data_IF_156955544406
#
_entry.id   IF_156955544406
#
_cell.length_a   1.000
_cell.length_b   1.000
_cell.length_c   1.000
_cell.angle_alpha   90.00
_cell.angle_beta   90.00
_cell.angle_gamma   90.00
#
_symmetry.space_group_name_H-M   'P 1'
#
loop_
_entity.id
_entity.type
_entity.pdbx_description
1 polymer ?
#
# COMPACT_ATOMS: atom_id res chain seq x y z
N UNK A 1 16.28 4.94 10.20
CA UNK A 1 17.33 5.32 9.53
C UNK A 1 18.42 3.93 9.26
N UNK A 2 18.15 2.65 9.74
CA UNK A 2 18.57 1.78 9.19
C UNK A 2 18.18 1.80 7.97
N UNK A 3 16.56 1.50 7.44
CA UNK A 3 16.47 1.29 6.09
C UNK A 3 17.21 2.57 5.04
N UNK A 4 17.21 3.57 5.33
CA UNK A 4 18.12 4.86 4.60
C UNK A 4 19.69 4.64 4.34
N UNK A 5 20.65 3.77 5.44
CA UNK A 5 21.46 3.68 5.37
C UNK A 5 21.79 2.22 4.30
N UNK A 6 21.01 1.20 4.39
CA UNK A 6 20.78 0.32 3.33
C UNK A 6 20.81 0.87 2.06
N UNK A 7 19.64 1.98 1.69
CA UNK A 7 19.63 2.37 0.60
C UNK A 7 20.62 3.35 -0.19
N UNK A 8 21.55 3.52 0.95
CA UNK A 8 22.41 4.18 0.87
C UNK A 8 23.35 3.78 0.36
N UNK A 9 24.00 2.10 0.50
CA UNK A 9 24.87 1.16 0.06
C UNK A 9 24.11 0.85 -1.18
N UNK A 10 23.13 0.80 -1.34
CA UNK A 10 22.33 0.06 -3.09
C UNK A 10 22.98 1.41 -3.97
N UNK A 11 22.39 2.61 -3.33
CA UNK A 11 22.72 3.55 -4.47
C UNK A 11 24.14 3.96 -4.65
N UNK A 12 25.46 3.91 -3.87
CA UNK A 12 26.19 3.52 -3.70
C UNK A 12 26.95 2.63 -4.77
N UNK A 13 26.76 1.24 -4.26
CA UNK A 13 27.27 0.41 -5.39
C UNK A 13 26.48 -0.13 -6.57
N UNK A 14 25.28 0.25 -6.78
CA UNK A 14 24.73 -0.42 -8.11
C UNK A 14 24.09 1.22 -8.55
N UNK A 15 24.15 2.32 -8.46
CA UNK A 15 23.52 3.51 -9.25
C UNK A 15 23.99 3.73 -10.18
N UNK A 16 25.53 3.64 -10.54
CA UNK A 16 26.26 3.83 -11.96
C UNK A 16 25.38 3.42 -12.85
N UNK A 17 24.80 1.97 -12.69
CA UNK A 17 23.85 1.00 -13.51
C UNK A 17 22.59 1.36 -13.53
N UNK A 18 21.97 0.96 -12.03
CA UNK A 18 20.67 1.19 -12.29
C UNK A 18 19.84 2.44 -11.58
N UNK A 19 18.77 2.68 -12.95
CA UNK A 19 18.68 3.92 -12.97
C UNK A 19 16.75 4.04 -12.60
N UNK A 20 16.30 3.11 -12.26
CA UNK A 20 14.98 2.61 -11.66
C UNK A 20 14.77 1.96 -9.91
N UNK A 21 14.31 2.76 -9.23
CA UNK A 21 14.66 2.40 -7.63
C UNK A 21 13.36 2.07 -7.20
N UNK A 22 12.96 1.07 -6.68
CA UNK A 22 11.80 0.32 -5.62
C UNK A 22 12.08 0.93 -4.49
N UNK A 23 12.29 1.61 -3.53
CA UNK A 23 12.27 1.56 -2.00
C UNK A 23 11.16 0.32 -1.39
N UNK A 24 9.92 0.37 -1.66
CA UNK A 24 9.23 -0.67 -0.80
C UNK A 24 8.13 -0.75 -1.59
N UNK A 25 8.11 -2.49 -1.53
CA UNK A 25 7.17 -3.19 -2.04
C UNK A 25 5.86 -3.21 -1.39
N UNK A 26 4.32 -2.76 -1.94
CA UNK A 26 3.49 -3.83 -1.06
C UNK A 26 3.45 -3.79 0.27
N UNK A 27 3.56 -2.13 0.65
CA UNK A 27 3.69 -1.36 2.24
C UNK A 27 2.38 -2.26 2.66
N UNK A 28 1.08 -2.04 2.65
CA UNK A 28 -0.40 -2.48 3.18
C UNK A 28 -0.29 -3.58 3.02
N UNK A 29 0.30 -4.41 2.22
CA UNK A 29 0.38 -6.21 2.12
C UNK A 29 1.32 -6.56 3.59
N UNK A 30 2.57 -5.79 3.87
CA UNK A 30 3.24 -6.10 5.35
C UNK A 30 2.23 -5.52 6.79
N UNK A 31 1.86 -4.70 6.75
CA UNK A 31 0.73 -3.68 7.47
C UNK A 31 -0.20 -4.50 7.62
N UNK A 32 -0.72 -5.00 7.14
CA UNK A 32 -2.08 -6.17 7.31
C UNK A 32 -1.64 -7.35 7.24
N UNK A 33 -1.00 -8.68 6.17
CA UNK A 33 -0.55 -9.58 6.92
C UNK A 33 0.27 -10.11 7.77
N UNK A 34 1.39 -9.24 8.22
CA UNK A 34 2.65 -9.49 9.22
C UNK A 34 2.27 -8.98 10.73
N UNK A 35 1.18 -7.76 10.37
CA UNK A 35 0.96 -7.03 11.77
C UNK A 35 -0.74 -7.28 12.32
N UNK A 36 -1.50 -7.28 11.22
CA UNK A 36 -3.19 -7.40 11.42
C UNK A 36 -3.67 -9.28 11.64
N UNK A 37 -3.01 -10.08 10.64
CA UNK A 37 -3.67 -11.55 10.18
C UNK A 37 -2.39 -12.38 10.98
N UNK A 38 -0.95 -11.88 11.59
CA UNK A 38 -0.19 -12.41 11.52
C UNK A 38 0.49 -13.90 10.46
N UNK A 39 -0.05 -13.73 9.49
CA UNK A 39 0.63 -14.81 7.94
C UNK A 39 1.59 -14.62 7.71
N UNK A 40 2.36 -13.23 7.46
CA UNK A 40 3.76 -12.93 7.34
C UNK A 40 4.54 -12.53 8.21
N UNK A 41 5.80 -12.90 8.28
CA UNK A 41 6.94 -12.69 9.02
C UNK A 41 6.76 -11.14 9.38
N UNK A 42 6.59 -10.43 10.84
CA UNK A 42 7.06 -11.49 12.11
C UNK A 42 5.66 -12.27 12.70
N UNK A 43 4.44 -12.08 12.04
CA UNK A 43 3.40 -13.13 12.73
C UNK A 43 2.38 -12.43 13.34
N UNK A 44 2.55 -11.40 13.67
CA UNK A 44 2.08 -10.51 14.60
C UNK A 44 0.03 -10.30 14.62
N UNK A 45 -0.36 -10.61 15.88
CA UNK A 45 -2.15 -10.19 15.95
C UNK A 45 -1.92 -10.59 17.32
N UNK A 46 -3.15 -9.43 17.28
CA UNK A 46 -3.84 -9.81 18.83
C UNK A 46 -4.26 -10.91 19.20
N UNK A 47 -4.39 -11.59 20.20
CA UNK A 47 -4.39 -12.80 20.74
C UNK A 47 -5.79 -13.47 20.52
N UNK A 48 -6.87 -12.72 21.17
CA UNK A 48 -8.24 -12.74 20.94
C UNK A 48 -8.61 -12.72 19.55
N UNK A 49 -8.29 -12.87 18.28
CA UNK A 49 -8.32 -13.30 16.87
C UNK A 49 -8.01 -14.63 17.29
N UNK A 50 -7.53 -15.30 17.98
CA UNK A 50 -7.07 -17.19 18.10
C UNK A 50 -6.29 -17.34 16.48
N UNK A 51 -5.46 -16.48 16.17
CA UNK A 51 -4.78 -16.41 14.73
C UNK A 51 -3.63 -17.66 14.72
N UNK A 52 -3.45 -18.08 16.20
CA UNK A 52 -1.79 -18.74 16.73
C UNK A 52 -0.67 -17.53 16.03
N UNK A 53 -0.98 -16.36 16.48
CA UNK A 53 0.43 -15.38 16.41
C UNK A 53 1.17 -15.30 17.31
N UNK A 54 2.34 -15.11 17.21
CA UNK A 54 3.53 -14.78 17.65
C UNK A 54 3.14 -13.57 18.88
N UNK A 55 1.93 -12.99 19.18
CA UNK A 55 1.93 -11.88 20.19
C UNK A 55 1.12 -10.46 18.95
N UNK A 56 1.04 -9.43 19.85
CA UNK A 56 0.67 -8.20 19.11
C UNK A 56 -0.39 -7.44 19.13
N UNK A 57 -1.10 -6.50 18.79
CA UNK A 57 -1.80 -5.76 18.78
C UNK A 57 -2.32 -5.22 17.31
N UNK A 58 -3.42 -5.62 17.05
CA UNK A 58 -4.06 -5.54 15.21
C UNK A 58 -4.88 -4.46 14.95
N UNK A 59 -5.05 -3.70 16.31
CA UNK A 59 -5.69 -2.42 16.21
C UNK A 59 -4.58 -1.38 16.60
N UNK A 60 -3.25 -1.46 16.41
CA UNK A 60 -2.33 -0.75 16.85
C UNK A 60 -1.01 -0.47 15.71
N UNK A 61 -0.60 -1.98 15.98
CA UNK A 61 0.62 -2.15 15.21
C UNK A 61 0.75 -2.16 13.55
N UNK A 62 -0.17 -2.15 13.20
CA UNK A 62 -0.73 -2.01 11.92
C UNK A 62 -0.63 -0.19 10.82
N UNK A 63 -0.70 0.45 11.84
CA UNK A 63 -0.90 1.78 11.94
C UNK A 63 0.79 2.50 11.97
N UNK A 64 1.16 1.74 12.85
CA UNK A 64 2.51 1.61 12.82
C UNK A 64 3.71 1.62 12.47
N UNK A 65 3.18 0.30 12.04
CA UNK A 65 4.14 -0.24 10.80
C UNK A 65 4.24 0.98 9.41
N UNK A 66 3.02 0.73 8.95
CA UNK A 66 2.39 1.64 7.62
C UNK A 66 3.32 3.43 8.14
N UNK A 67 3.23 3.79 9.48
CA UNK A 67 4.04 4.95 9.44
C UNK A 67 5.26 4.59 9.43
N UNK A 68 5.95 3.88 9.89
CA UNK A 68 7.43 3.99 9.36
C UNK A 68 7.99 3.29 8.50
N UNK A 69 7.23 2.63 7.86
CA UNK A 69 7.44 2.32 6.05
C UNK A 69 7.71 3.66 5.76
N UNK A 70 6.36 4.58 5.51
CA UNK A 70 6.23 5.70 5.15
C UNK A 70 7.64 6.43 5.02
N UNK A 71 8.01 6.54 6.54
CA UNK A 71 9.38 7.91 6.75
C UNK A 71 10.36 7.25 6.61
N UNK A 72 10.59 5.63 6.51
CA UNK A 72 11.71 5.09 6.14
C UNK A 72 11.88 5.26 4.43
N UNK A 73 10.74 5.30 3.75
CA UNK A 73 10.32 5.54 2.32
C UNK A 73 10.59 7.19 1.54
N UNK A 74 10.36 7.89 2.73
CA UNK A 74 10.68 9.09 2.57
C UNK A 74 11.85 9.74 2.42
N UNK A 75 12.96 8.91 3.68
CA UNK A 75 14.10 9.29 3.73
C UNK A 75 15.26 8.40 2.94
N UNK A 76 14.97 7.26 2.46
CA UNK A 76 15.50 6.92 1.33
C UNK A 76 15.42 7.90 -0.16
N UNK A 77 14.20 8.18 -0.58
CA UNK A 77 13.57 9.04 -1.78
C UNK A 77 14.31 10.21 -1.53
N UNK A 78 14.06 10.94 -0.24
CA UNK A 78 15.08 12.32 -0.39
C UNK A 78 16.78 12.40 -0.11
N UNK A 79 17.21 10.88 0.44
CA UNK A 79 18.52 10.86 0.47
C UNK A 79 19.01 11.03 -1.05
N UNK A 80 18.23 10.20 -1.64
CA UNK A 80 18.49 9.59 -3.33
C UNK A 80 18.75 10.80 -4.22
N UNK A 81 17.76 11.94 -3.73
CA UNK A 81 17.45 12.94 -4.80
C UNK A 81 18.57 13.94 -3.98
N UNK A 82 18.72 14.17 -2.86
CA UNK A 82 20.19 15.31 -2.50
C UNK A 82 21.07 14.65 -3.15
N UNK A 83 21.59 13.25 -2.70
CA UNK A 83 23.38 12.60 -2.87
C UNK A 83 23.55 12.24 -4.35
N UNK A 84 22.34 11.47 -5.05
CA UNK A 84 22.63 10.84 -6.08
C UNK A 84 21.73 11.14 -7.20
N UNK A 85 21.39 11.64 -7.35
CA UNK A 85 20.52 12.30 -8.41
C UNK A 85 20.99 12.84 -9.82
N UNK A 86 21.37 14.08 -9.27
CA UNK A 86 22.66 14.51 -10.23
C UNK A 86 23.60 14.11 -10.48
N UNK A 87 24.37 12.78 -10.23
CA UNK A 87 25.72 12.23 -10.80
C UNK A 87 24.53 11.08 -11.51
N UNK A 88 23.92 10.21 -11.00
CA UNK A 88 23.19 9.09 -11.21
C UNK A 88 22.37 9.12 -12.59
N UNK A 89 21.37 10.29 -12.25
CA UNK A 89 20.11 10.30 -13.00
C UNK A 89 19.21 9.04 -13.79
N UNK A 90 18.86 8.41 -12.15
CA UNK A 90 17.52 7.64 -12.22
C UNK A 90 16.62 8.00 -11.52
N UNK A 91 15.64 7.73 -11.61
CA UNK A 91 14.27 7.96 -11.00
C UNK A 91 13.98 7.01 -9.67
N UNK A 92 13.10 7.70 -8.45
CA UNK A 92 12.81 6.86 -7.27
C UNK A 92 11.66 7.15 -7.03
N UNK A 93 11.11 5.50 -6.81
CA UNK A 93 9.83 5.41 -6.31
C UNK A 93 9.55 4.10 -4.56
N UNK A 94 8.06 3.83 -5.31
CA UNK A 94 7.56 3.42 -4.52
C UNK A 94 6.47 2.29 -5.14
N UNK A 95 5.87 1.08 -4.66
CA UNK A 95 4.90 0.05 -5.41
C UNK A 95 4.21 -0.37 -4.50
N UNK A 96 3.15 0.41 -4.64
CA UNK A 96 2.15 0.34 -4.03
C UNK A 96 0.99 -1.05 -4.74
N UNK A 97 0.31 -1.71 -3.75
CA UNK A 97 -0.81 -2.87 -3.73
C UNK A 97 -2.01 -1.91 -4.20
N UNK A 98 -3.06 -2.36 -4.81
CA UNK A 98 -4.27 -1.95 -5.28
C UNK A 98 -5.43 -2.69 -5.35
N UNK A 99 -6.30 -2.81 -4.71
CA UNK A 99 -7.70 -3.48 -5.13
C UNK A 99 -8.81 -2.11 -5.61
N UNK A 100 -9.34 -2.48 -6.30
CA UNK A 100 -10.77 -1.95 -6.68
C UNK A 100 -11.61 -1.65 -6.00
N UNK A 101 -12.72 -1.01 -5.34
CA UNK A 101 -14.07 -0.71 -4.72
C UNK A 101 -15.07 -0.41 -5.67
N UNK A 102 -16.00 -1.02 -5.83
CA UNK A 102 -17.57 -0.85 -6.57
C UNK A 102 -18.11 -1.19 -5.20
N UNK A 103 -19.29 -0.03 -5.23
CA UNK A 103 -20.22 0.07 -4.13
C UNK A 103 -20.99 -1.48 -4.59
N UNK A 104 -21.43 -2.33 -3.38
CA UNK A 104 -22.65 -3.02 -3.66
C UNK A 104 -23.75 -2.97 -4.18
N UNK A 105 -24.71 -1.51 -3.49
CA UNK A 105 -25.44 -1.19 -4.52
C UNK A 105 -25.40 0.21 -4.50
N UNK A 106 -26.39 1.27 -5.34
CA UNK A 106 -26.60 2.03 -5.54
C UNK A 106 -27.11 3.17 -4.40
N UNK A 107 -27.21 2.46 -3.24
CA UNK A 107 -27.82 3.32 -1.73
C UNK A 107 -26.16 3.59 -1.70
N UNK A 108 -26.52 4.97 -0.76
CA UNK A 108 -25.48 6.30 -0.58
C UNK A 108 -24.52 5.74 0.32
N UNK A 109 -25.03 4.93 0.63
CA UNK A 109 -23.93 4.04 2.30
C UNK A 109 -23.27 3.14 1.58
N UNK A 110 -23.48 2.16 0.75
CA UNK A 110 -22.23 1.49 0.00
C UNK A 110 -21.39 2.23 -1.01
N UNK A 111 -21.77 3.65 -1.37
CA UNK A 111 -21.14 4.70 -2.54
C UNK A 111 -20.08 4.52 -1.56
N UNK A 112 -20.60 5.18 -0.58
CA UNK A 112 -19.47 5.54 1.04
C UNK A 112 -18.84 4.87 1.42
N UNK A 113 -18.96 3.52 1.66
CA UNK A 113 -18.40 2.52 1.88
C UNK A 113 -17.11 2.12 0.89
N UNK A 114 -17.37 1.94 -0.34
CA UNK A 114 -16.50 2.18 -1.35
C UNK A 114 -15.40 3.02 -1.72
N UNK A 115 -15.23 4.39 -1.06
CA UNK A 115 -14.24 5.20 -0.78
C UNK A 115 -14.12 5.21 0.45
N UNK A 116 -14.57 5.07 1.34
CA UNK A 116 -13.93 3.99 2.41
C UNK A 116 -12.57 3.04 2.50
N UNK A 117 -13.28 1.68 1.53
CA UNK A 117 -12.21 0.68 1.03
C UNK A 117 -11.28 1.33 0.47
N UNK A 118 -11.46 2.20 -0.50
CA UNK A 118 -10.61 2.69 -1.57
C UNK A 118 -9.50 3.60 -0.35
N UNK A 119 -9.46 4.39 0.73
CA UNK A 119 -9.06 5.12 1.36
C UNK A 119 -8.13 4.06 2.48
N UNK A 120 -8.77 2.97 2.91
CA UNK A 120 -8.31 1.75 3.89
C UNK A 120 -6.84 1.02 2.82
N UNK A 121 -7.35 0.71 1.49
CA UNK A 121 -6.35 0.17 0.67
C UNK A 121 -5.50 1.12 0.17
N UNK A 122 -5.32 1.68 -0.69
CA UNK A 122 -4.97 2.73 -1.60
C UNK A 122 -4.69 3.83 -1.04
N UNK A 123 -5.69 5.15 -0.18
CA UNK A 123 -5.36 6.20 0.02
C UNK A 123 -4.36 6.27 1.37
N UNK A 124 -4.60 5.04 2.13
CA UNK A 124 -4.04 5.25 3.22
C UNK A 124 -2.03 5.51 3.41
N UNK A 125 -1.70 4.80 1.78
CA UNK A 125 -0.31 5.05 1.61
C UNK A 125 0.01 6.30 0.57
N UNK A 126 -1.03 6.49 -0.38
CA UNK A 126 -1.23 7.07 -1.53
C UNK A 126 -1.78 8.86 -0.99
N UNK A 127 -2.09 9.17 -0.05
CA UNK A 127 -2.55 10.37 0.29
C UNK A 127 -1.25 11.37 1.46
N UNK A 128 -0.64 10.50 2.31
CA UNK A 128 0.87 10.91 2.79
C UNK A 128 1.73 10.93 1.38
N UNK A 129 1.95 10.08 0.83
CA UNK A 129 2.62 11.03 -0.56
C UNK A 129 2.57 12.01 -1.38
N UNK A 130 1.21 12.65 -1.41
CA UNK A 130 0.86 13.35 -2.17
C UNK A 130 0.20 14.89 -1.32
N UNK A 131 -0.29 14.82 -0.22
CA UNK A 131 -0.83 15.34 0.43
C UNK A 131 0.12 15.42 1.74
N UNK A 132 0.77 14.81 2.70
CA UNK A 132 1.30 14.75 4.01
C UNK A 132 0.58 14.46 4.72
N UNK A 133 -0.46 13.93 4.34
CA UNK A 133 -1.74 13.42 5.51
C UNK A 133 -2.31 12.16 5.30
N UNK A 134 -2.98 11.43 6.10
CA UNK A 134 -3.74 10.24 6.13
C UNK A 134 -4.97 10.91 5.60
N UNK A 135 -6.00 10.05 4.92
CA UNK A 135 -7.01 10.05 4.19
C UNK A 135 -7.77 10.37 5.92
N UNK A 136 -8.91 11.35 5.37
CA UNK A 136 -9.70 12.03 6.03
C UNK A 136 -10.77 11.15 7.43
N UNK A 137 -11.04 10.14 6.10
CA UNK A 137 -12.32 9.47 6.71
C UNK A 137 -11.08 8.04 7.75
N UNK A 138 -10.18 7.41 7.49
CA UNK A 138 -9.03 7.16 8.39
C UNK A 138 -8.88 7.86 9.67
N UNK A 139 -8.60 9.04 9.60
CA UNK A 139 -8.45 9.86 10.77
C UNK A 139 -9.43 9.98 11.55
N UNK A 140 -10.64 10.00 10.97
CA UNK A 140 -12.00 10.26 11.64
C UNK A 140 -11.81 8.26 12.38
N UNK A 141 -12.44 8.07 11.72
CA UNK A 141 -12.65 6.21 12.07
C UNK A 141 -11.88 5.90 12.83
N UNK A 142 -9.92 5.72 12.82
CA UNK A 142 -9.19 5.47 13.40
C UNK A 142 -8.88 5.89 14.91
N UNK A 143 -8.90 7.60 14.78
CA UNK A 143 -8.33 8.04 15.95
C UNK A 143 -7.02 8.20 16.30
N UNK A 144 -7.10 8.16 17.65
CA UNK A 144 -5.62 8.21 18.28
C UNK A 144 -4.43 6.85 17.91
N UNK A 145 -5.58 5.99 17.56
CA UNK A 145 -4.27 4.60 16.71
C UNK A 145 -3.82 5.09 15.73
N UNK A 146 -4.19 6.34 14.56
CA UNK A 146 -3.50 7.00 13.67
C UNK A 146 -2.51 7.71 14.17
N UNK A 147 -0.98 7.40 14.27
CA UNK A 147 -0.15 8.41 14.14
C UNK A 147 -0.08 9.61 13.56
N UNK A 148 0.51 10.78 14.42
CA UNK A 148 0.57 11.79 13.10
C UNK A 148 1.76 11.98 12.25
N UNK A 149 1.58 12.81 11.47
CA UNK A 149 2.99 13.07 10.90
C UNK A 149 3.11 14.67 11.52
N UNK A 150 4.81 14.88 12.56
CA UNK A 150 5.20 16.27 12.08
C UNK A 150 4.71 17.23 11.14
N UNK A 151 5.18 18.36 11.09
CA UNK A 151 5.10 19.26 10.42
C UNK A 151 5.83 19.00 9.54
N UNK A 152 7.37 18.47 9.47
CA UNK A 152 8.69 18.32 9.20
C UNK A 152 8.48 16.92 8.42
N UNK A 153 7.89 16.03 8.58
CA UNK A 153 7.69 14.61 8.15
C UNK A 153 6.28 14.90 7.08
N UNK A 154 5.72 15.33 7.27
CA UNK A 154 4.49 15.64 6.30
C UNK A 154 5.14 16.50 4.78
N UNK A 155 6.19 17.33 5.27
CA UNK A 155 6.38 18.15 4.03
C UNK A 155 7.73 17.15 3.46
N UNK A 156 8.48 16.40 4.34
CA UNK A 156 9.29 15.25 3.52
C UNK A 156 8.16 14.04 2.91
N UNK A 157 7.55 13.82 2.81
CA UNK A 157 6.56 12.92 2.32
C UNK A 157 6.28 13.64 1.31
N UNK A 158 5.39 14.71 0.89
CA UNK A 158 4.91 15.21 -0.09
C UNK A 158 6.18 15.26 -0.89
N UNK A 159 5.55 14.60 -2.45
CA UNK A 159 5.83 14.62 -3.38
C UNK A 159 7.46 13.39 -3.05
N UNK A 160 7.86 12.70 -2.27
CA UNK A 160 9.00 11.48 -1.87
C UNK A 160 9.04 10.67 -3.11
N UNK A 161 8.33 10.75 -4.41
CA UNK A 161 8.66 10.07 -5.53
C UNK A 161 8.65 10.87 -6.77
N UNK A 162 9.44 10.08 -7.79
CA UNK A 162 9.46 10.23 -9.03
C UNK A 162 8.45 9.42 -10.32
N UNK A 163 7.83 8.15 -9.73
CA UNK A 163 7.10 7.07 -9.94
C UNK A 163 6.59 6.41 -8.99
N UNK A 164 5.30 6.07 -9.49
CA UNK A 164 4.48 5.55 -8.72
C UNK A 164 4.05 3.76 -9.71
N UNK A 165 4.80 2.72 -8.75
CA UNK A 165 4.29 1.22 -9.07
C UNK A 165 2.88 0.96 -8.96
N UNK A 166 2.41 0.27 -9.42
CA UNK A 166 0.77 0.01 -8.75
C UNK A 166 1.03 -1.72 -9.42
N UNK A 167 0.71 -2.45 -8.40
CA UNK A 167 0.57 -3.98 -8.66
C UNK A 167 -1.04 -4.21 -8.08
N UNK A 168 -1.74 -4.59 -9.38
CA UNK A 168 -3.72 -4.41 -9.69
C UNK A 168 -3.81 -6.00 -9.86
N UNK A 169 -4.63 -6.55 -8.95
CA UNK A 169 -4.95 -7.84 -9.12
C UNK A 169 -6.64 -7.73 -9.31
N UNK A 170 -6.88 -7.44 -8.83
CA UNK A 170 -8.69 -7.83 -8.39
C UNK A 170 -9.24 -6.44 -8.17
N UNK A 171 -10.63 -6.27 -7.87
CA UNK A 171 -11.51 -5.53 -7.85
C UNK A 171 -12.59 -6.45 -6.44
N UNK A 172 -13.44 -5.93 -5.40
CA UNK A 172 -13.78 -6.07 -4.78
C UNK A 172 -15.84 -5.21 -4.83
N UNK A 173 -16.61 -5.77 -4.24
CA UNK A 173 -17.85 -4.97 -3.89
C UNK A 173 -17.85 -4.38 -2.73
N UNK A 174 -18.00 -3.78 -2.17
CA UNK A 174 -18.10 -2.79 -0.35
C UNK A 174 -19.16 -2.42 -0.04
N UNK A 175 -20.05 -3.23 0.68
CA UNK A 175 -21.30 -2.08 1.02
C UNK A 175 -20.88 -2.12 2.48
N UNK A 176 -21.67 -1.17 3.35
CA UNK A 176 -21.53 -0.49 4.43
C UNK A 176 -21.61 -1.86 5.61
N UNK A 177 -20.67 -1.11 6.59
CA UNK A 177 -20.75 -2.20 7.79
C UNK A 177 -21.09 -1.36 8.83
N UNK A 178 -22.37 -1.66 9.41
CA UNK A 178 -22.24 -0.67 11.03
C UNK A 178 -21.62 -0.91 12.38
N UNK A 179 -21.25 0.59 12.01
CA UNK A 179 -20.27 0.25 13.61
C UNK A 179 -20.72 -0.49 14.84
N UNK A 180 -20.04 -1.39 15.41
CA UNK A 180 -20.44 -2.44 16.47
C UNK A 180 -20.24 -0.92 18.18
N UNK A 181 -21.55 -1.16 18.78
CA UNK A 181 -21.85 -0.36 19.65
C UNK A 181 -20.78 -0.35 20.68
N UNK A 182 -20.09 -1.95 20.73
CA UNK A 182 -19.30 -1.83 22.40
C UNK A 182 -17.96 -2.37 21.24
N UNK A 183 -16.58 -1.10 20.47
CA UNK A 183 -15.58 -1.73 20.30
C UNK A 183 -15.27 -1.81 21.31
N UNK A 184 -14.57 -3.19 21.86
CA UNK A 184 -14.15 -3.44 22.89
C UNK A 184 -12.48 -3.99 22.61
N UNK A 185 -12.25 -4.16 21.58
CA UNK A 185 -11.63 -4.79 20.64
C UNK A 185 -11.04 -4.01 19.34
N UNK A 186 -10.41 -2.78 19.39
CA UNK A 186 -10.24 -2.25 18.14
C UNK A 186 -9.30 -3.70 16.81
N UNK A 187 -9.62 -3.65 15.54
CA UNK A 187 -8.70 -4.03 14.82
C UNK A 187 -8.83 -3.21 13.25
N UNK A 188 -7.73 -3.19 12.60
CA UNK A 188 -7.63 -2.45 11.51
C UNK A 188 -9.16 -3.56 10.10
N UNK A 189 -8.99 -4.36 10.68
CA UNK A 189 -10.00 -4.75 9.42
C UNK A 189 -11.41 -4.86 9.66
N UNK A 190 -12.07 -4.22 10.31
CA UNK A 190 -13.28 -3.46 10.95
C UNK A 190 -12.85 -1.93 10.83
N UNK A 191 -12.25 -1.32 10.92
CA UNK A 191 -12.17 0.15 11.10
C UNK A 191 -12.59 0.96 10.02
N UNK A 192 -12.39 0.14 8.67
CA UNK A 192 -13.35 1.17 7.09
C UNK A 192 -14.79 0.97 7.25
N UNK A 193 -15.14 0.13 8.34
CA UNK A 193 -16.58 0.14 7.97
C UNK A 193 -17.25 -0.65 6.99
N UNK A 194 -16.74 -1.16 6.38
CA UNK A 194 -17.29 -2.09 4.91
C UNK A 194 -17.46 -3.41 5.48
N UNK A 195 -17.86 -4.06 4.53
CA UNK A 195 -18.12 -5.59 4.07
C UNK A 195 -17.79 -5.80 2.66
N UNK A 196 -16.45 -6.74 2.41
CA UNK A 196 -15.64 -6.42 1.13
C UNK A 196 -16.10 -8.29 0.73
N UNK A 197 -16.48 -8.05 -0.56
CA UNK A 197 -16.62 -9.39 -1.67
C UNK A 197 -16.31 -9.51 -2.79
N UNK A 198 -15.52 -10.38 -2.96
CA UNK A 198 -15.15 -10.78 -4.30
C UNK A 198 -16.58 -11.71 -5.41
N UNK A 199 -16.89 -11.68 -4.58
CA UNK A 199 -18.52 -12.42 -5.30
C UNK A 199 -19.63 -11.40 -5.71
N UNK A 200 -20.00 -11.57 -6.75
CA UNK A 200 -21.16 -10.92 -7.40
C UNK A 200 -22.06 -11.52 -6.29
N UNK A 201 -22.72 -10.20 -5.85
CA UNK A 201 -23.87 -10.56 -5.13
C UNK A 201 -25.56 -10.68 -6.13
N UNK A 202 -25.71 -12.37 -5.61
CA UNK A 202 -26.76 -12.43 -6.57
C UNK A 202 -28.14 -11.97 -6.63
N UNK A 203 -28.53 -10.79 -5.49
CA UNK A 203 -29.32 -10.51 -5.26
C UNK A 203 -30.12 -8.84 -5.98
N UNK A 204 -29.67 -8.23 -6.71
CA UNK A 204 -30.36 -7.46 -7.57
C UNK A 204 -31.04 -7.37 -8.94
N UNK A 205 -32.22 -7.31 -8.62
CA UNK A 205 -32.66 -7.42 -9.86
C UNK A 205 -32.28 -7.05 -11.39
N UNK A 206 -31.68 -7.11 -12.19
CA UNK A 206 -31.19 -7.40 -13.68
C UNK A 206 -30.99 -6.67 -14.43
N UNK A 207 -30.83 -5.00 -14.00
CA UNK A 207 -30.87 -3.84 -14.43
C UNK A 207 -29.69 -2.67 -14.57
N UNK A 208 -28.66 -3.45 -14.06
CA UNK A 208 -27.22 -3.07 -14.46
C UNK A 208 -26.33 -4.40 -14.74
N UNK A 209 -26.80 -4.68 -16.14
CA UNK A 209 -25.64 -5.03 -17.06
C UNK A 209 -24.47 -3.82 -17.87
N UNK A 210 -23.63 -3.77 -17.04
CA UNK A 210 -22.51 -3.13 -17.70
C UNK A 210 -21.49 -4.57 -17.39
N UNK A 211 -20.57 -4.99 -18.22
CA UNK A 211 -20.04 -6.03 -18.50
C UNK A 211 -18.53 -5.63 -17.93
N UNK A 212 -18.44 -6.34 -16.94
CA UNK A 212 -16.55 -5.81 -16.31
C UNK A 212 -16.29 -7.44 -16.75
N UNK A 213 -16.12 -7.21 -18.13
CA UNK A 213 -15.06 -8.29 -18.37
C UNK A 213 -13.71 -8.35 -17.58
N UNK A 214 -13.49 -9.60 -17.40
CA UNK A 214 -12.15 -9.58 -16.24
C UNK A 214 -11.40 -10.03 -17.82
N UNK A 215 -10.59 -8.87 -17.63
CA UNK A 215 -9.51 -8.98 -17.91
C UNK A 215 -7.91 -9.64 -17.28
N UNK A 216 -7.60 -10.48 -18.19
CA UNK A 216 -6.53 -11.61 -17.67
C UNK A 216 -5.29 -10.31 -17.14
N UNK A 217 -4.65 -10.72 -16.05
CA UNK A 217 -3.33 -10.41 -15.65
C UNK A 217 -2.58 -9.47 -16.74
N UNK A 218 -2.57 -8.16 -16.48
CA UNK A 218 -0.94 -7.50 -16.73
C UNK A 218 -0.57 -6.57 -15.45
N UNK A 219 1.03 -6.61 -15.55
CA UNK A 219 1.54 -5.11 -14.51
C UNK A 219 1.06 -3.89 -15.33
N UNK A 220 0.63 -3.31 -14.48
CA UNK A 220 0.67 -1.99 -15.23
C UNK A 220 1.72 -0.92 -14.49
N UNK A 221 2.59 -0.51 -15.30
CA UNK A 221 3.45 0.71 -14.52
C UNK A 221 2.58 1.58 -14.74
N UNK A 222 2.54 2.61 -14.33
CA UNK A 222 1.50 4.00 -14.02
C UNK A 222 2.71 4.54 -13.71
N UNK A 223 3.25 5.75 -14.68
CA UNK A 223 3.90 6.73 -14.55
C UNK A 223 3.14 8.04 -15.01
N UNK A 224 2.71 8.16 -13.44
CA UNK A 224 1.67 9.54 -13.21
C UNK A 224 2.99 10.80 -13.00
N UNK A 225 2.97 11.63 -14.41
CA UNK A 225 3.70 12.39 -14.41
C UNK A 225 2.76 14.39 -13.34
N UNK A 226 3.77 14.59 -12.84
CA UNK A 226 3.57 16.30 -12.75
C UNK A 226 3.50 17.24 -13.50
N UNK A 227 2.36 17.42 -14.10
CA UNK A 227 1.74 18.67 -14.18
C UNK A 227 0.76 18.99 -15.71
N UNK A 228 -0.42 18.60 -15.20
CA UNK A 228 -1.86 18.95 -15.73
C UNK A 228 -2.26 18.42 -17.14
N UNK A 229 -1.94 17.83 -18.05
CA UNK A 229 -2.09 17.42 -19.15
C UNK A 229 -3.14 16.28 -19.51
N UNK A 230 -4.01 15.72 -19.98
CA UNK A 230 -4.31 14.71 -20.13
C UNK A 230 -3.71 14.00 -20.99
N UNK A 231 -3.38 12.39 -21.49
CA UNK A 231 -3.23 11.91 -22.46
C UNK A 231 -4.32 10.68 -22.94
N UNK A 232 -4.32 10.79 -24.48
CA UNK A 232 -4.95 9.91 -24.83
C UNK A 232 -4.67 8.23 -24.86
N UNK A 233 -5.02 7.42 -25.53
CA UNK A 233 -5.52 6.06 -24.78
C UNK A 233 -4.05 5.30 -24.63
N UNK A 234 -3.91 4.31 -23.69
CA UNK A 234 -3.54 3.48 -23.06
C UNK A 234 -2.66 2.45 -23.91
N UNK A 235 -1.20 2.61 -24.06
CA UNK A 235 -0.41 2.04 -24.95
C UNK A 235 -0.32 0.47 -24.14
N UNK A 236 -0.63 -0.53 -24.10
CA UNK A 236 -0.59 -1.92 -23.97
C UNK A 236 0.78 -2.49 -24.15
N UNK A 237 1.59 -2.82 -23.45
CA UNK A 237 3.43 -3.01 -23.66
C UNK A 237 2.84 -4.65 -23.40
N UNK A 238 2.83 -5.54 -24.00
CA UNK A 238 2.46 -6.38 -24.19
C UNK A 238 4.13 -7.64 -24.87
N UNK A 239 4.55 -8.29 -23.66
CA UNK A 239 5.97 -9.29 -24.09
C UNK A 239 7.32 -8.13 -24.19
N UNK A 240 7.65 -8.64 -22.73
CA UNK A 240 9.39 -8.53 -22.75
C UNK A 240 9.99 -9.42 -21.94
N UNK A 241 10.97 -10.13 -22.42
CA UNK A 241 11.73 -11.37 -22.10
C UNK A 241 12.86 -10.77 -20.91
N UNK A 242 12.57 -11.04 -19.46
CA UNK A 242 13.32 -11.00 -18.44
C UNK A 242 15.02 -10.87 -19.18
N UNK A 243 15.24 -9.45 -18.67
CA UNK A 243 16.86 -9.56 -18.64
C UNK A 243 16.56 -8.53 -17.35
N UNK A 244 16.48 -8.80 -15.79
CA UNK A 244 16.24 -8.18 -14.72
C UNK A 244 17.32 -6.95 -14.43
N UNK A 245 16.12 -5.80 -14.85
CA UNK A 245 17.27 -4.72 -14.50
C UNK A 245 16.40 -3.68 -12.78
N UNK A 246 15.60 -4.06 -12.69
CA UNK A 246 15.19 -3.81 -11.37
C UNK A 246 15.34 -4.87 -10.09
N UNK A 247 16.22 -3.90 -9.37
CA UNK A 247 16.75 -4.25 -7.74
C UNK A 247 15.19 -3.48 -7.28
N UNK A 248 14.49 -4.49 -6.42
CA UNK A 248 13.27 -4.01 -5.43
C UNK A 248 14.45 -4.38 -3.81
N UNK A 249 14.53 -3.15 -3.10
CA UNK A 249 14.67 -3.18 -1.99
C UNK A 249 14.49 -3.82 -1.12
N UNK A 250 13.75 -5.11 -1.33
CA UNK A 250 13.46 -6.18 -0.92
C UNK A 250 14.81 -6.99 -0.01
N UNK A 251 15.08 -6.60 1.01
CA UNK A 251 15.62 -7.61 1.64
C UNK A 251 14.95 -7.51 3.09
N UNK A 252 14.27 -8.76 3.33
CA UNK A 252 13.88 -9.11 4.64
C UNK A 252 15.08 -9.86 5.56
N UNK A 253 15.43 -9.16 6.04
CA UNK A 253 16.57 -9.79 6.82
C UNK A 253 16.14 -11.30 7.50
N UNK A 254 17.19 -11.76 6.59
CA UNK A 254 16.84 -13.35 6.52
C UNK A 254 18.14 -13.55 7.30
N UNK A 255 19.29 -13.61 8.41
CA UNK A 255 19.95 -13.63 8.95
C UNK A 255 19.24 -14.48 9.93
N UNK A 256 19.68 -15.97 10.05
CA UNK A 256 19.65 -16.82 10.62
C UNK A 256 17.98 -17.56 11.12
N UNK A 257 18.23 -18.53 10.12
CA UNK A 257 17.68 -20.11 10.18
C UNK A 257 18.23 -20.49 8.95
N UNK A 258 19.77 -20.92 8.80
CA UNK A 258 19.77 -21.77 8.19
C UNK A 258 20.16 -23.50 9.36
N UNK A 259 19.52 -24.45 8.48
CA UNK A 259 19.54 -26.02 8.91
C UNK A 259 17.95 -26.37 9.65
N UNK A 260 17.69 -26.82 9.26
CA UNK A 260 17.91 -28.44 8.10
C UNK A 260 16.68 -28.81 7.27
N UNK A 261 16.87 -29.13 6.27
CA UNK A 261 15.82 -29.52 5.59
C UNK A 261 15.23 -31.17 5.65
N UNK A 262 14.12 -31.74 6.30
CA UNK A 262 13.03 -33.12 5.37
C UNK A 262 12.03 -32.65 5.28
#
# INVERSE_FOLDING_TARGET
>A
DDFRDYAELCFKEFGDRVKHWITINEPWSVSMNAYAFGKFAPGRCSDWLNLNCTGGDSGTEPYLTAHNQLLAHSAAANLYRIKYKSSQRGIIGITLVSHWYEPATTAKADVDASKRGLDFMFGWYMNPLTRGEYPKSMRTLVGKRLPKFSKEESRELKGSFDFLGLNYYSSYYAAHAPRHPNVVQPTIQTDSLINATCKYINQFPNKLKRNVTLHTLNFFLMTVEHNGKPLGPMVCISSFHWKITYISMLFICKFCIQKDCF
#
